data_IF_013123153589
#
_entry.id   IF_013123153589
#
_cell.length_a   1.000
_cell.length_b   1.000
_cell.length_c   1.000
_cell.angle_alpha   90.00
_cell.angle_beta   90.00
_cell.angle_gamma   90.00
#
_symmetry.space_group_name_H-M   'P 1'
#
loop_
_entity.id
_entity.type
_entity.pdbx_description
1 polymer ?
#
# COMPACT_ATOMS: atom_id res chain seq x y z
N UNK A 1 5.18 -25.33 19.39
CA UNK A 1 5.67 -25.09 18.37
C UNK A 1 4.30 -25.27 17.35
N UNK A 2 3.39 -25.79 17.77
CA UNK A 2 2.15 -26.55 16.92
C UNK A 2 0.68 -25.43 17.17
N UNK A 3 0.79 -24.04 17.86
CA UNK A 3 -0.71 -23.61 18.14
C UNK A 3 -1.08 -22.53 17.19
N UNK A 4 -0.20 -22.24 15.92
CA UNK A 4 -0.43 -21.03 15.28
C UNK A 4 -1.00 -21.68 14.08
N UNK A 5 -0.49 -22.82 13.81
CA UNK A 5 -1.02 -23.50 12.39
C UNK A 5 -2.28 -23.96 12.58
N UNK A 6 -2.81 -24.49 13.80
CA UNK A 6 -4.00 -24.66 14.19
C UNK A 6 -5.36 -23.82 14.01
N UNK A 7 -4.79 -22.57 14.91
CA UNK A 7 -5.35 -21.18 14.81
C UNK A 7 -6.05 -20.91 13.79
N UNK A 8 -4.43 -20.73 12.50
CA UNK A 8 -4.92 -20.10 10.83
C UNK A 8 -6.22 -21.14 10.58
N UNK A 9 -5.74 -22.47 10.73
CA UNK A 9 -6.89 -23.19 9.79
C UNK A 9 -8.40 -23.86 10.27
N UNK A 10 -8.13 -22.69 11.37
CA UNK A 10 -9.57 -22.67 12.43
C UNK A 10 -10.54 -21.19 11.51
N UNK A 11 -9.05 -20.29 11.60
CA UNK A 11 -9.56 -18.98 11.09
C UNK A 11 -10.05 -19.70 9.50
N UNK A 12 -9.54 -19.93 8.70
CA UNK A 12 -9.67 -20.14 7.86
C UNK A 12 -11.27 -20.74 7.12
N UNK A 13 -11.30 -22.22 8.15
CA UNK A 13 -12.97 -22.24 8.08
C UNK A 13 -13.62 -22.22 8.24
N UNK A 14 -13.43 -21.15 9.36
CA UNK A 14 -14.71 -20.49 9.47
C UNK A 14 -15.01 -19.12 8.48
N UNK A 15 -13.75 -18.31 7.56
CA UNK A 15 -14.02 -17.42 7.16
C UNK A 15 -14.66 -18.00 5.78
N UNK A 16 -14.08 -19.26 5.25
CA UNK A 16 -15.10 -19.51 3.65
C UNK A 16 -16.39 -20.04 4.29
N UNK A 17 -16.53 -20.92 5.50
CA UNK A 17 -17.87 -21.17 5.88
C UNK A 17 -18.85 -20.23 5.80
N UNK A 18 -18.73 -19.49 6.49
CA UNK A 18 -19.59 -17.93 7.12
C UNK A 18 -19.82 -17.37 5.55
N UNK A 19 -19.15 -17.27 4.91
CA UNK A 19 -19.38 -16.95 3.38
C UNK A 19 -20.32 -17.66 2.22
N UNK A 20 -20.29 -19.04 2.39
CA UNK A 20 -20.81 -20.04 1.58
C UNK A 20 -19.78 -20.78 0.60
N UNK A 21 -18.61 -21.24 1.30
CA UNK A 21 -17.34 -21.67 0.80
C UNK A 21 -16.52 -21.16 -0.24
N UNK A 22 -16.94 -19.73 -0.12
CA UNK A 22 -15.77 -19.22 -1.39
C UNK A 22 -15.74 -17.62 -1.32
N UNK A 23 -14.93 -17.04 -1.56
CA UNK A 23 -14.73 -15.54 -0.94
C UNK A 23 -14.15 -14.67 -2.64
N UNK A 24 -14.38 -13.77 -2.95
CA UNK A 24 -13.92 -13.28 -3.97
C UNK A 24 -12.23 -13.24 -3.80
N UNK A 25 -11.32 -13.11 -4.56
CA UNK A 25 -10.27 -12.45 -4.43
C UNK A 25 -9.25 -11.93 -3.47
N UNK A 26 -10.51 -10.92 -3.95
CA UNK A 26 -9.84 -9.22 -3.18
C UNK A 26 -10.34 -9.41 -1.58
N UNK A 27 -11.04 -9.99 -1.15
CA UNK A 27 -11.42 -10.52 0.37
C UNK A 27 -10.38 -11.20 0.57
N UNK A 28 -10.14 -12.53 -0.31
CA UNK A 28 -9.11 -13.41 0.24
C UNK A 28 -7.78 -12.37 0.23
N UNK A 29 -7.51 -11.75 -0.45
CA UNK A 29 -5.94 -10.38 -0.29
C UNK A 29 -6.48 -9.49 0.87
N UNK A 30 -7.61 -9.01 1.00
CA UNK A 30 -7.72 -8.07 2.60
C UNK A 30 -7.28 -9.15 3.43
N UNK A 31 -8.08 -10.42 4.03
CA UNK A 31 -7.80 -11.25 4.90
C UNK A 31 -6.20 -11.69 4.87
N UNK A 32 -5.85 -12.37 4.29
CA UNK A 32 -4.07 -12.47 3.54
C UNK A 32 -3.36 -11.04 4.41
N UNK A 33 -3.56 -10.33 4.28
CA UNK A 33 -2.43 -9.33 3.77
C UNK A 33 -3.49 -8.39 5.54
N UNK A 34 -4.19 -8.31 5.83
CA UNK A 34 -4.44 -7.14 6.80
C UNK A 34 -5.35 -7.94 8.16
N UNK A 35 -5.59 -8.93 8.04
CA UNK A 35 -6.19 -9.45 9.38
C UNK A 35 -5.76 -9.49 10.43
N UNK A 36 -6.32 -8.98 11.45
CA UNK A 36 -5.60 -8.43 12.41
C UNK A 36 -4.71 -9.35 13.03
N UNK A 37 -4.98 -10.48 13.64
CA UNK A 37 -3.95 -11.99 13.83
C UNK A 37 -2.90 -12.72 13.18
N UNK A 38 -3.70 -12.89 11.88
CA UNK A 38 -3.02 -13.45 10.80
C UNK A 38 -2.55 -13.01 9.71
N UNK A 39 -3.03 -11.87 9.45
CA UNK A 39 -2.28 -11.01 8.42
C UNK A 39 -1.01 -10.62 8.01
N UNK A 40 -0.70 -10.88 6.71
CA UNK A 40 1.24 -10.87 6.52
C UNK A 40 1.94 -9.42 7.21
N UNK A 41 1.11 -8.07 6.99
CA UNK A 41 1.24 -6.91 7.44
C UNK A 41 1.10 -6.84 8.99
N UNK A 42 0.06 -7.24 9.88
CA UNK A 42 -0.73 -7.26 10.84
C UNK A 42 0.43 -8.46 11.98
N UNK A 43 0.79 -9.25 11.35
CA UNK A 43 1.21 -10.61 12.48
C UNK A 43 2.47 -10.95 12.60
N UNK A 44 3.21 -10.75 10.74
CA UNK A 44 4.77 -11.32 10.26
C UNK A 44 5.57 -10.01 10.18
N UNK A 45 5.29 -8.95 10.01
CA UNK A 45 6.29 -7.21 10.28
C UNK A 45 7.45 -7.62 10.91
N UNK A 46 8.59 -8.49 10.57
CA UNK A 46 9.84 -8.09 11.24
C UNK A 46 10.60 -7.48 10.75
N UNK A 47 10.79 -7.59 9.13
CA UNK A 47 10.83 -6.57 8.23
C UNK A 47 10.08 -6.01 6.80
N UNK A 48 9.79 -4.90 7.14
CA UNK A 48 8.52 -4.29 5.72
C UNK A 48 10.06 -3.64 5.31
N UNK A 49 10.89 -3.99 3.75
CA UNK A 49 11.76 -3.78 3.27
C UNK A 49 12.98 -3.06 4.51
N UNK A 50 13.83 -4.96 4.44
CA UNK A 50 14.78 -4.66 5.30
C UNK A 50 16.17 -5.72 4.61
N UNK A 51 16.81 -5.97 4.63
CA UNK A 51 17.94 -6.94 3.77
C UNK A 51 17.78 -8.66 4.57
N UNK A 52 16.64 -8.53 5.58
CA UNK A 52 16.45 -9.67 5.33
C UNK A 52 14.72 -10.36 5.79
N UNK A 53 13.64 -9.33 5.09
CA UNK A 53 12.85 -9.46 4.98
C UNK A 53 12.29 -10.23 3.78
N UNK A 54 11.07 -10.53 3.54
CA UNK A 54 10.53 -11.51 2.73
C UNK A 54 10.40 -10.88 1.01
N UNK A 55 10.50 -9.34 1.26
CA UNK A 55 10.66 -8.69 0.34
C UNK A 55 11.77 -7.32 0.21
N UNK A 56 12.67 -7.57 -0.39
CA UNK A 56 13.92 -6.77 -0.59
C UNK A 56 13.30 -5.28 -1.54
N UNK A 57 12.71 -4.71 -0.90
CA UNK A 57 12.07 -3.15 -1.90
C UNK A 57 13.08 -2.62 -2.64
N UNK A 58 12.63 -1.74 -3.35
CA UNK A 58 14.18 -1.14 -3.81
C UNK A 58 14.67 0.00 -3.17
N UNK A 59 13.96 0.48 -2.03
CA UNK A 59 14.45 1.47 -0.87
C UNK A 59 15.37 0.53 -0.29
N UNK A 60 15.52 -0.62 -0.19
CA UNK A 60 16.62 -1.35 0.44
C UNK A 60 17.89 -1.96 -0.25
N UNK A 61 17.90 -1.87 -1.61
CA UNK A 61 19.03 -2.35 -1.99
C UNK A 61 20.14 -1.07 -2.07
N UNK A 62 19.24 -0.07 -2.17
CA UNK A 62 20.79 1.44 -2.49
C UNK A 62 19.73 2.82 -1.91
N UNK A 63 20.33 3.27 -1.14
CA UNK A 63 20.19 4.78 -1.13
C UNK A 63 19.28 5.78 -1.73
N UNK A 64 19.74 4.80 -3.41
CA UNK A 64 19.81 5.94 -4.74
C UNK A 64 18.01 6.84 -4.63
N UNK A 65 16.80 5.80 -4.19
CA UNK A 65 15.65 6.39 -4.42
C UNK A 65 15.03 7.24 -3.36
N UNK A 66 16.12 7.58 -1.59
CA UNK A 66 15.96 8.49 -1.04
C UNK A 66 16.52 10.00 -1.56
N UNK A 67 17.81 9.74 -2.42
CA UNK A 67 18.51 10.47 -2.94
C UNK A 67 17.85 11.01 -4.54
N UNK A 68 16.99 10.70 -4.74
CA UNK A 68 15.93 10.41 -5.95
C UNK A 68 14.74 11.50 -5.19
N UNK A 69 14.13 10.81 -4.38
CA UNK A 69 13.03 12.00 -4.06
C UNK A 69 13.47 13.17 -3.27
N UNK A 70 14.90 12.75 -2.34
CA UNK A 70 15.30 14.64 -2.10
C UNK A 70 15.52 15.57 -3.08
N UNK A 71 15.97 15.17 -4.04
CA UNK A 71 16.21 15.78 -5.36
C UNK A 71 15.06 16.42 -5.88
N UNK A 72 14.03 15.71 -6.37
CA UNK A 72 12.92 15.94 -6.93
C UNK A 72 12.15 16.94 -5.66
N UNK A 73 12.10 16.68 -4.28
CA UNK A 73 11.71 17.89 -3.19
C UNK A 73 12.71 19.14 -3.37
N UNK A 74 14.15 18.77 -3.45
CA UNK A 74 14.46 20.12 -3.74
C UNK A 74 14.26 20.78 -5.08
N UNK A 75 14.15 20.35 -6.42
CA UNK A 75 13.35 20.99 -7.28
C UNK A 75 12.42 21.72 -7.14
N UNK A 76 11.12 20.96 -6.49
CA UNK A 76 9.63 21.32 -6.21
C UNK A 76 9.81 22.46 -5.28
N UNK A 77 10.46 22.55 -4.56
CA UNK A 77 10.72 23.84 -3.50
C UNK A 77 11.25 24.77 -3.92
N UNK A 78 11.59 25.20 -5.15
CA UNK A 78 11.88 26.08 -5.73
C UNK A 78 10.81 27.15 -6.18
N UNK A 79 9.67 26.31 -6.50
CA UNK A 79 8.62 26.99 -7.09
C UNK A 79 7.65 27.78 -6.13
N UNK A 80 8.25 27.32 -4.81
CA UNK A 80 7.26 27.79 -3.60
C UNK A 80 7.71 29.08 -3.34
N UNK A 81 6.93 30.25 -2.98
CA UNK A 81 6.89 31.34 -2.36
C UNK A 81 7.84 31.33 -1.36
N UNK A 82 8.65 32.54 -0.87
CA UNK A 82 9.93 32.38 -0.06
C UNK A 82 9.00 32.40 1.74
N UNK A 83 10.07 31.60 2.58
CA UNK A 83 9.01 31.23 4.02
C UNK A 83 8.18 30.88 3.85
N UNK A 84 7.74 29.59 2.83
CA UNK A 84 6.80 28.95 2.60
C UNK A 84 7.03 27.62 3.31
N UNK A 85 6.66 27.15 4.64
CA UNK A 85 6.95 25.80 5.24
C UNK A 85 6.99 24.86 3.80
N UNK A 86 7.60 23.81 3.99
CA UNK A 86 7.67 22.36 3.30
C UNK A 86 6.93 21.43 3.71
N UNK A 87 5.77 21.19 3.79
CA UNK A 87 5.15 19.60 4.40
C UNK A 87 5.92 18.53 3.17
N UNK A 88 6.10 17.21 3.73
CA UNK A 88 6.41 16.06 3.17
C UNK A 88 5.97 15.32 3.92
N UNK A 89 5.22 14.55 3.03
CA UNK A 89 4.34 13.66 3.40
C UNK A 89 4.46 12.13 2.33
N UNK A 90 4.78 11.25 3.58
CA UNK A 90 5.20 10.06 2.85
C UNK A 90 4.14 8.71 3.61
N UNK A 91 3.48 8.34 2.34
CA UNK A 91 2.23 7.46 3.20
C UNK A 91 2.94 5.98 2.42
N UNK A 92 2.43 4.99 3.54
CA UNK A 92 3.13 3.63 3.51
C UNK A 92 4.33 3.68 4.15
N UNK A 93 5.00 4.10 4.61
CA UNK A 93 6.05 4.31 5.26
C UNK A 93 6.90 3.18 5.54
N UNK A 94 6.14 2.05 5.88
CA UNK A 94 6.98 1.09 6.40
C UNK A 94 7.84 1.41 7.81
N UNK A 95 9.10 1.05 7.80
CA UNK A 95 9.66 0.92 8.92
C UNK A 95 10.69 2.58 9.25
N UNK A 96 10.17 3.35 8.30
CA UNK A 96 10.37 4.79 8.07
C UNK A 96 12.17 4.84 7.47
N UNK A 97 12.77 3.63 6.76
CA UNK A 97 13.61 3.69 6.34
C UNK A 97 13.99 4.43 4.93
N UNK A 98 12.86 4.71 3.90
CA UNK A 98 13.07 5.87 3.04
C UNK A 98 12.75 6.97 3.55
N UNK A 99 12.10 7.67 4.29
CA UNK A 99 11.93 8.79 5.64
C UNK A 99 13.65 9.32 5.62
N UNK A 100 13.82 8.08 6.45
CA UNK A 100 15.77 8.56 6.63
C UNK A 100 16.35 8.65 5.89
N UNK A 101 16.18 7.87 4.47
CA UNK A 101 17.03 8.09 3.40
C UNK A 101 17.08 9.81 2.77
N UNK A 102 15.42 9.94 2.64
CA UNK A 102 15.32 11.26 2.31
C UNK A 102 15.54 12.25 2.98
N UNK A 103 15.22 12.25 4.20
CA UNK A 103 15.93 13.53 5.36
C UNK A 103 17.41 13.35 5.10
N UNK A 104 18.12 12.42 5.61
CA UNK A 104 19.86 12.23 5.17
C UNK A 104 20.40 13.21 3.39
N UNK A 105 19.35 12.81 2.51
CA UNK A 105 19.98 13.46 1.13
C UNK A 105 19.26 15.08 1.43
N UNK A 106 18.44 15.19 1.93
CA UNK A 106 18.01 16.81 2.35
C UNK A 106 19.54 17.57 3.48
N UNK A 107 19.71 17.08 3.94
CA UNK A 107 20.85 17.10 5.30
C UNK A 107 22.42 17.14 5.05
N UNK A 108 22.55 16.51 3.77
CA UNK A 108 23.81 15.90 3.23
C UNK A 108 24.64 17.18 3.44
N UNK A 109 25.91 17.21 3.00
CA UNK A 109 27.21 18.42 3.29
C UNK A 109 27.01 18.35 1.29
N UNK A 110 26.75 17.83 0.54
CA UNK A 110 26.52 18.02 -1.27
C UNK A 110 25.05 18.91 -1.17
N UNK A 111 24.02 18.53 -0.25
CA UNK A 111 22.40 19.19 -0.53
C UNK A 111 22.35 20.63 -0.90
N UNK A 112 22.12 21.21 -2.03
CA UNK A 112 22.11 22.82 -2.17
C UNK A 112 21.25 23.53 -0.66
N UNK A 113 20.07 22.32 -0.34
CA UNK A 113 19.00 22.64 0.47
C UNK A 113 19.88 22.53 2.22
N UNK A 114 20.78 22.12 2.33
CA UNK A 114 21.45 22.17 4.01
C UNK A 114 21.60 23.43 4.38
N UNK A 115 22.16 24.39 3.61
CA UNK A 115 21.83 25.97 3.82
C UNK A 115 20.40 26.44 4.07
N UNK A 116 19.46 25.64 3.52
CA UNK A 116 18.26 26.69 3.60
C UNK A 116 17.89 25.75 4.86
N UNK A 117 17.86 24.61 5.26
CA UNK A 117 17.45 23.76 6.12
C UNK A 117 18.11 24.48 7.66
N UNK A 118 19.35 24.96 7.18
CA UNK A 118 20.40 25.65 8.30
C UNK A 118 20.02 26.82 8.77
N UNK A 119 18.85 28.08 7.76
CA UNK A 119 18.35 28.81 7.84
C UNK A 119 16.62 29.18 8.43
N UNK A 120 16.09 28.25 8.07
CA UNK A 120 14.73 27.64 8.31
C UNK A 120 14.89 26.05 9.01
N UNK A 121 15.16 26.01 10.27
CA UNK A 121 14.68 25.04 11.31
C UNK A 121 13.43 24.54 11.06
N UNK A 122 12.69 25.47 11.02
CA UNK A 122 11.09 25.12 10.93
C UNK A 122 10.45 25.40 9.53
N UNK A 123 11.28 24.67 8.80
CA UNK A 123 11.25 24.81 7.28
C UNK A 123 10.59 23.57 6.60
N UNK A 124 11.09 22.86 6.95
CA UNK A 124 10.26 20.81 6.81
C UNK A 124 9.67 20.79 7.72
N UNK A 125 8.82 19.86 7.69
CA UNK A 125 7.73 19.24 8.10
C UNK A 125 7.33 17.76 7.66
N UNK A 126 7.90 16.64 8.15
CA UNK A 126 7.49 15.49 7.76
C UNK A 126 6.33 14.92 8.46
N UNK A 127 5.45 13.96 7.63
CA UNK A 127 4.31 13.48 7.65
C UNK A 127 4.36 11.88 7.51
N UNK A 128 4.64 10.99 8.47
CA UNK A 128 4.31 9.72 7.76
C UNK A 128 2.62 8.98 8.29
N UNK A 129 2.02 8.56 6.91
CA UNK A 129 0.74 8.16 6.89
C UNK A 129 0.81 6.15 7.34
N UNK A 130 0.53 5.74 8.16
CA UNK A 130 0.92 4.75 8.60
C UNK A 130 -0.10 3.91 9.82
N UNK A 131 -0.71 2.82 9.13
CA UNK A 131 -2.05 2.34 9.66
C UNK A 131 -1.73 1.32 11.14
N UNK A 132 -0.43 0.38 10.91
CA UNK A 132 0.08 -0.20 11.36
C UNK A 132 0.83 0.24 13.25
N UNK A 133 0.16 -0.02 14.26
CA UNK A 133 0.98 0.83 15.60
C UNK A 133 2.26 0.62 15.70
N UNK A 134 2.66 -1.08 14.88
CA UNK A 134 3.91 -1.91 14.95
C UNK A 134 5.01 -1.20 14.03
N UNK A 135 4.26 -0.87 13.35
CA UNK A 135 5.65 -0.18 12.17
C UNK A 135 5.50 1.21 12.68
N UNK A 136 4.68 1.65 13.14
CA UNK A 136 4.46 3.43 14.31
C UNK A 136 5.73 3.36 14.78
N UNK A 137 5.69 2.68 15.86
CA UNK A 137 6.87 2.03 16.91
C UNK A 137 8.23 2.11 16.12
N UNK A 138 8.51 0.97 15.11
CA UNK A 138 9.81 1.33 14.54
C UNK A 138 10.00 2.53 13.47
N UNK A 139 9.32 2.89 12.96
CA UNK A 139 9.60 4.18 12.49
C UNK A 139 9.92 5.23 13.55
N UNK A 140 9.15 5.25 14.82
CA UNK A 140 9.74 6.42 15.89
C UNK A 140 11.51 6.06 15.85
N UNK A 141 11.65 4.46 16.29
CA UNK A 141 13.24 4.45 16.40
C UNK A 141 14.09 4.62 15.67
N UNK A 142 13.72 4.70 14.32
CA UNK A 142 14.28 4.62 12.75
C UNK A 142 14.11 6.00 12.72
N UNK A 143 13.28 7.01 13.00
CA UNK A 143 13.19 8.22 13.19
C UNK A 143 13.92 9.20 14.09
N UNK A 144 14.13 8.55 15.30
CA UNK A 144 14.90 9.31 16.71
C UNK A 144 15.21 10.31 16.39
N UNK A 145 16.54 10.68 15.30
CA UNK A 145 17.40 11.85 15.67
C UNK A 145 16.63 13.03 15.06
N UNK A 146 14.93 12.64 14.21
CA UNK A 146 14.09 13.53 13.36
C UNK A 146 12.76 13.95 13.93
N UNK A 147 12.43 13.41 15.13
CA UNK A 147 11.22 13.69 15.92
C UNK A 147 10.61 15.00 16.22
N UNK A 148 11.77 15.88 16.44
CA UNK A 148 10.90 17.42 16.15
C UNK A 148 10.47 18.07 15.44
N UNK A 149 11.05 17.21 14.17
CA UNK A 149 9.99 17.71 12.76
C UNK A 149 9.20 16.85 12.18
N UNK A 150 9.15 15.59 12.75
CA UNK A 150 8.33 14.22 12.17
C UNK A 150 6.45 14.31 12.87
N UNK A 151 5.72 14.28 12.12
CA UNK A 151 4.22 13.65 12.92
C UNK A 151 4.62 12.38 11.99
N UNK A 152 2.92 11.58 12.67
CA UNK A 152 2.75 10.24 12.50
C UNK A 152 1.31 10.70 12.51
N UNK A 153 0.29 10.23 11.58
CA UNK A 153 -0.75 10.06 11.05
C UNK A 153 -1.43 8.79 10.71
N UNK A 154 -2.52 8.66 11.20
CA UNK A 154 -3.50 6.97 10.96
C UNK A 154 -3.72 7.15 9.01
N UNK A 155 -4.12 8.17 8.91
CA UNK A 155 -4.69 8.78 7.54
C UNK A 155 -4.55 9.72 7.07
N UNK A 156 -4.29 9.88 5.55
CA UNK A 156 -3.57 11.11 4.52
C UNK A 156 -4.85 12.62 5.32
N UNK A 157 -6.07 12.31 5.38
CA UNK A 157 -6.67 13.48 5.31
C UNK A 157 -6.12 14.00 7.01
N UNK A 158 -5.76 13.22 8.55
CA UNK A 158 -4.58 13.82 9.02
C UNK A 158 -3.84 14.87 8.45
N UNK A 159 -2.88 13.81 8.14
CA UNK A 159 -1.53 14.57 7.64
C UNK A 159 -1.64 15.68 6.72
N UNK A 160 -2.91 15.67 5.75
CA UNK A 160 -2.76 17.16 4.95
C UNK A 160 -3.96 18.15 5.75
N UNK A 161 -4.55 18.29 6.72
CA UNK A 161 -4.85 18.95 7.80
C UNK A 161 -3.63 19.32 8.06
N UNK A 162 -2.57 18.72 8.82
CA UNK A 162 -1.59 19.59 9.62
C UNK A 162 -0.67 20.03 8.85
N UNK A 163 -0.56 19.62 7.50
CA UNK A 163 -0.17 20.19 6.30
C UNK A 163 -0.31 21.64 5.45
N UNK A 164 -2.04 21.47 5.89
CA UNK A 164 -2.66 22.56 5.88
C UNK A 164 -3.30 22.70 4.34
N UNK A 165 -3.19 21.53 3.65
CA UNK A 165 -3.55 21.10 2.04
C UNK A 165 -2.50 21.50 1.15
N UNK A 166 -1.18 21.79 1.62
CA UNK A 166 -0.21 22.18 0.85
C UNK A 166 1.57 21.02 0.82
N UNK A 167 1.37 20.21 0.25
CA UNK A 167 2.25 19.33 0.94
C UNK A 167 2.74 18.35 -0.83
N UNK A 168 4.14 17.94 -0.36
CA UNK A 168 5.33 17.46 -1.32
C UNK A 168 4.49 15.82 -1.06
N UNK A 169 4.04 15.09 -1.76
CA UNK A 169 3.33 13.95 -1.04
C UNK A 169 3.91 12.57 -1.85
N UNK A 170 4.72 11.72 -1.41
CA UNK A 170 5.01 10.16 -2.05
C UNK A 170 4.51 9.39 -1.25
N UNK A 171 4.66 7.88 -2.15
CA UNK A 171 4.49 7.02 -1.75
C UNK A 171 5.16 5.73 -2.46
N UNK A 172 5.80 4.99 -1.86
CA UNK A 172 6.71 3.54 -2.23
C UNK A 172 6.24 2.44 -1.92
N UNK A 173 5.41 1.26 -2.96
CA UNK A 173 5.11 0.15 -2.51
C UNK A 173 4.15 0.14 -2.08
N UNK A 174 2.77 0.79 -1.87
CA UNK A 174 1.59 1.03 -1.74
C UNK A 174 0.46 0.64 -2.18
N UNK A 175 0.45 0.94 -4.16
CA UNK A 175 -1.30 0.78 -4.70
C UNK A 175 -0.74 -0.75 -4.89
N UNK A 176 0.46 -1.65 -5.02
CA UNK A 176 0.71 -3.53 -4.84
C UNK A 176 -0.23 -4.05 -3.73
N UNK A 177 0.03 -3.25 -2.79
CA UNK A 177 -0.77 -3.68 -1.67
C UNK A 177 -2.24 -3.77 -1.65
N UNK A 178 -2.69 -2.73 -1.97
CA UNK A 178 -4.19 -2.80 -1.86
C UNK A 178 -4.81 -4.30 -3.00
N UNK A 179 -6.27 -5.13 -2.21
CA UNK A 179 -6.58 -5.76 -2.29
C UNK A 179 -7.50 -5.42 -3.85
N UNK A 180 -6.83 -6.52 -4.90
CA UNK A 180 -7.44 -6.19 -6.42
C UNK A 180 -9.09 -6.89 -6.79
N UNK A 181 -9.62 -6.78 -7.32
CA UNK A 181 -10.61 -7.93 -7.93
C UNK A 181 -10.12 -8.14 -9.61
N UNK A 182 -10.28 -10.03 -9.14
CA UNK A 182 -9.36 -10.07 -10.44
C UNK A 182 -10.70 -10.76 -11.34
N UNK A 183 -10.71 -10.42 -12.39
CA UNK A 183 -11.35 -11.04 -13.22
C UNK A 183 -11.04 -12.15 -14.56
N UNK A 184 -11.74 -13.06 -15.12
CA UNK A 184 -10.83 -13.77 -16.01
C UNK A 184 -12.51 -13.45 -17.18
N UNK A 185 -11.61 -13.47 -18.51
CA UNK A 185 -13.04 -13.73 -19.52
C UNK A 185 -13.06 -15.08 -20.19
N UNK A 186 -13.99 -15.69 -20.29
CA UNK A 186 -14.42 -17.01 -20.37
C UNK A 186 -13.45 -17.29 -22.10
N UNK A 187 -13.13 -18.91 -22.22
CA UNK A 187 -12.40 -19.73 -22.62
C UNK A 187 -13.48 -19.90 -23.97
N UNK A 188 -14.54 -20.12 -23.51
CA UNK A 188 -15.63 -20.05 -24.33
C UNK A 188 -15.73 -18.95 -25.13
N UNK A 189 -15.99 -18.46 -26.59
CA UNK A 189 -16.44 -17.38 -27.60
C UNK A 189 -18.09 -17.55 -26.97
N UNK A 190 -18.66 -18.43 -26.93
CA UNK A 190 -19.91 -18.08 -26.60
C UNK A 190 -20.74 -17.58 -25.21
N UNK A 191 -19.58 -17.71 -24.09
CA UNK A 191 -19.77 -17.22 -22.95
C UNK A 191 -19.92 -15.27 -22.86
N UNK A 192 -20.96 -14.55 -22.87
CA UNK A 192 -20.72 -13.22 -22.99
C UNK A 192 -20.52 -12.43 -21.72
N UNK A 193 -20.45 -13.05 -20.51
CA UNK A 193 -19.73 -12.48 -18.71
C UNK A 193 -18.70 -12.77 -18.43
N UNK A 194 -17.66 -11.94 -17.88
CA UNK A 194 -16.63 -12.42 -17.50
C UNK A 194 -16.61 -12.75 -16.13
N UNK A 195 -16.03 -13.78 -15.51
CA UNK A 195 -15.96 -14.51 -14.35
C UNK A 195 -14.90 -13.45 -13.34
N UNK A 196 -15.74 -13.50 -12.15
CA UNK A 196 -14.40 -13.21 -10.90
C UNK A 196 -14.04 -14.69 -10.50
N UNK A 197 -12.72 -14.34 -10.22
CA UNK A 197 -11.64 -15.11 -9.56
C UNK A 197 -12.22 -15.19 -7.95
N UNK A 198 -12.77 -16.26 -7.11
CA UNK A 198 -12.83 -16.61 -6.27
C UNK A 198 -12.14 -17.42 -5.91
N UNK A 199 -11.82 -17.75 -4.14
CA UNK A 199 -10.71 -18.57 -4.01
C UNK A 199 -12.02 -19.54 -3.11
N UNK A 200 -11.43 -20.65 -2.32
CA UNK A 200 -12.50 -21.58 -1.76
C UNK A 200 -11.30 -22.31 -1.11
N UNK A 201 -11.50 -22.87 0.10
CA UNK A 201 -10.85 -23.19 0.99
C UNK A 201 -11.46 -25.11 1.25
N UNK A 202 -10.52 -25.85 0.99
CA UNK A 202 -10.72 -27.21 1.59
C UNK A 202 -9.87 -27.84 2.63
N UNK A 203 -9.89 -28.41 4.28
CA UNK A 203 -9.05 -28.78 4.77
C UNK A 203 -7.70 -29.91 4.24
N UNK A 204 -8.27 -30.56 3.53
CA UNK A 204 -7.45 -31.48 2.85
C UNK A 204 -6.88 -31.36 1.59
N UNK A 205 -7.30 -30.63 0.83
CA UNK A 205 -6.71 -30.10 -0.70
C UNK A 205 -6.04 -28.59 -0.13
N UNK A 206 -6.33 -27.79 0.76
CA UNK A 206 -6.18 -26.53 0.98
C UNK A 206 -6.91 -25.13 -0.06
N UNK A 207 -6.08 -24.70 -0.61
CA UNK A 207 -6.60 -23.43 -0.99
C UNK A 207 -6.61 -23.18 -2.61
N UNK A 208 -7.57 -23.00 -3.54
CA UNK A 208 -8.17 -23.34 -5.14
C UNK A 208 -8.82 -21.84 -5.19
N UNK A 209 -8.55 -21.63 -6.54
CA UNK A 209 -9.21 -20.68 -7.22
C UNK A 209 -10.40 -21.30 -7.90
N UNK A 210 -11.72 -20.68 -7.99
CA UNK A 210 -12.41 -20.67 -8.93
C UNK A 210 -13.04 -19.58 -9.27
N UNK A 211 -13.82 -19.88 -10.46
CA UNK A 211 -14.51 -18.87 -11.25
C UNK A 211 -16.17 -18.84 -11.33
N UNK A 212 -16.26 -17.72 -10.46
CA UNK A 212 -17.78 -17.53 -10.16
C UNK A 212 -18.45 -16.63 -11.45
N UNK A 213 -19.52 -16.44 -11.53
CA UNK A 213 -20.42 -15.39 -12.69
C UNK A 213 -19.85 -13.68 -11.98
N UNK A 214 -19.74 -13.03 -12.52
CA UNK A 214 -19.33 -11.42 -12.14
C UNK A 214 -21.43 -10.86 -11.03
N UNK A 215 -21.78 -10.98 -11.91
CA UNK A 215 -23.25 -10.64 -11.18
C UNK A 215 -23.64 -11.26 -9.98
N UNK A 216 -23.02 -12.55 -9.72
CA UNK A 216 -23.45 -13.39 -8.50
C UNK A 216 -22.45 -12.80 -7.52
N UNK A 217 -21.47 -12.13 -7.41
CA UNK A 217 -19.79 -12.13 -6.96
C UNK A 217 -19.74 -10.94 -6.59
N UNK A 218 -20.52 -9.57 -7.72
CA UNK A 218 -20.38 -8.47 -6.82
C UNK A 218 -21.78 -7.73 -7.81
N UNK A 219 -22.61 -7.23 -7.04
CA UNK A 219 -23.68 -6.59 -7.85
C UNK A 219 -23.43 -5.37 -7.46
N UNK A 220 -22.64 -4.82 -6.60
CA UNK A 220 -22.17 -2.95 -6.85
C UNK A 220 -21.62 -2.65 -7.31
N UNK A 221 -20.46 -3.06 -8.20
CA UNK A 221 -18.96 -3.02 -8.71
C UNK A 221 -19.20 -2.27 -10.09
N UNK A 222 -18.80 -0.64 -10.51
CA UNK A 222 -19.66 0.42 -11.13
C UNK A 222 -18.79 -0.19 -12.25
N UNK A 223 -19.22 -0.41 -13.38
CA UNK A 223 -18.41 -1.25 -14.44
C UNK A 223 -17.89 0.35 -15.46
N UNK A 224 -18.97 1.40 -15.02
CA UNK A 224 -18.31 2.55 -15.76
C UNK A 224 -16.97 3.43 -15.09
N UNK A 225 -16.37 2.75 -13.69
CA UNK A 225 -15.07 3.38 -12.85
C UNK A 225 -14.28 2.94 -14.01
N UNK A 226 -13.80 1.85 -14.72
CA UNK A 226 -12.85 1.69 -15.04
C UNK A 226 -12.66 1.67 -16.47
N UNK A 227 -11.37 2.68 -16.74
CA UNK A 227 -11.05 3.07 -18.20
C UNK A 227 -10.61 1.92 -19.52
N UNK A 228 -10.25 0.25 -18.73
CA UNK A 228 -10.15 -0.68 -19.45
C UNK A 228 -11.57 -1.29 -19.77
N UNK A 229 -12.55 -1.03 -19.12
CA UNK A 229 -13.68 -1.76 -19.63
C UNK A 229 -14.23 -2.25 -21.22
N UNK A 230 -14.36 -0.62 -21.82
CA UNK A 230 -14.36 -0.54 -23.07
C UNK A 230 -13.36 -1.68 -24.03
N UNK A 231 -12.23 -1.97 -23.59
CA UNK A 231 -11.22 -2.26 -24.22
C UNK A 231 -10.97 -4.22 -23.88
N UNK A 232 -11.95 -4.26 -22.58
CA UNK A 232 -12.08 -6.02 -22.27
C UNK A 232 -12.43 -6.81 -23.26
N UNK A 233 -13.57 -6.27 -24.22
CA UNK A 233 -13.98 -7.13 -25.75
C UNK A 233 -13.15 -7.92 -25.83
N UNK A 234 -12.07 -6.51 -26.85
CA UNK A 234 -10.93 -7.42 -27.34
C UNK A 234 -10.04 -8.10 -26.87
N UNK A 235 -10.20 -8.27 -26.10
CA UNK A 235 -8.85 -9.44 -24.98
C UNK A 235 -9.14 -10.36 -25.18
N UNK A 236 -7.92 -11.53 -25.47
CA UNK A 236 -8.83 -13.32 -25.91
C UNK A 236 -9.03 -13.87 -24.81
N UNK A 237 -9.51 -15.12 -25.13
CA UNK A 237 -10.43 -15.86 -24.59
C UNK A 237 -9.63 -16.02 -23.37
N UNK A 238 -9.76 -16.68 -22.17
CA UNK A 238 -9.11 -16.87 -21.02
C UNK A 238 -7.91 -15.74 -20.08
N UNK A 239 -7.90 -14.54 -20.69
CA UNK A 239 -7.21 -13.24 -20.19
C UNK A 239 -7.83 -12.89 -18.76
N UNK A 240 -6.72 -12.91 -17.78
CA UNK A 240 -6.88 -12.28 -16.99
C UNK A 240 -6.72 -10.70 -16.56
N UNK A 241 -7.29 -10.19 -16.05
CA UNK A 241 -7.50 -8.40 -15.66
C UNK A 241 -7.94 -8.16 -13.85
N UNK A 242 -6.53 -7.64 -13.64
CA UNK A 242 -7.39 -6.51 -12.48
C UNK A 242 -8.19 -5.82 -11.87
N UNK A 243 -8.51 -5.40 -11.16
CA UNK A 243 -8.95 -4.06 -11.13
C UNK A 243 -8.70 -4.05 -9.86
N UNK A 244 -8.00 -2.32 -9.44
CA UNK A 244 -7.74 -1.96 -8.14
C UNK A 244 -8.99 -1.08 -7.53
N UNK A 245 -10.31 -1.66 -7.43
CA UNK A 245 -11.14 -0.13 -7.20
C UNK A 245 -10.72 -0.03 -5.43
N UNK A 246 -10.42 -1.25 -4.73
CA UNK A 246 -9.78 -0.64 -2.97
C UNK A 246 -9.39 0.68 -3.37
N UNK A 247 -7.78 1.11 -4.29
CA UNK A 247 -7.11 1.66 -4.07
C UNK A 247 -7.69 3.10 -4.85
N UNK A 248 -8.74 3.18 -6.08
CA UNK A 248 -9.40 3.95 -6.27
C UNK A 248 -10.33 4.80 -5.33
N UNK A 249 -11.09 4.07 -4.47
CA UNK A 249 -11.73 4.30 -3.46
C UNK A 249 -11.06 5.06 -2.30
N UNK A 250 -9.60 4.76 -1.77
CA UNK A 250 -9.04 4.86 -0.84
C UNK A 250 -8.72 6.35 -1.85
N UNK A 251 -8.15 6.43 -3.06
CA UNK A 251 -7.52 7.69 -3.63
C UNK A 251 -8.71 9.08 -3.88
N UNK A 252 -9.86 8.45 -3.82
CA UNK A 252 -11.22 9.52 -3.73
C UNK A 252 -11.76 9.96 -2.67
N UNK A 253 -11.49 9.07 -1.53
CA UNK A 253 -12.14 9.63 -0.14
C UNK A 253 -11.03 10.76 0.88
#
# INVERSE_FOLDING_TARGET
>A
MGTSSSALQAELERLFTENGGAIPFERFMQEALYHPEFGYYTHKIRTVGGARGDFATSATLSGLLGMAIARWIQNEVRFLPPGTPIEVIEIGGGEGSLMREVIQALRGPTSPLTRWWRRSPKGFRFHLVEVSPRLRERQRDTLKPWWGVIQWHDQIESALVAARGNALVFSNELVDAFPAVALQKPHSPEADDWSEVCVSFDSRTGIREELRPLRESRPELDRSAFSILPHLASLPPGQRVELHDSYRRWWES
#
